data_IF_344767498106
#
_entry.id   IF_344767498106
#
_cell.length_a   1.000
_cell.length_b   1.000
_cell.length_c   1.000
_cell.angle_alpha   90.00
_cell.angle_beta   90.00
_cell.angle_gamma   90.00
#
_symmetry.space_group_name_H-M   'P 1'
#
loop_
_entity.id
_entity.type
_entity.pdbx_description
1 polymer ?
#
# COMPACT_ATOMS: atom_id res chain seq x y z
N UNK A 1 2.79 -12.33 16.82
CA UNK A 1 2.71 -10.86 16.59
C UNK A 1 1.38 -10.48 15.25
N UNK A 2 1.07 -9.84 15.09
CA UNK A 2 0.09 -9.63 14.15
C UNK A 2 0.65 -8.80 13.19
N UNK A 3 0.38 -9.57 12.12
CA UNK A 3 1.04 -8.38 10.47
C UNK A 3 1.56 -7.01 10.78
N UNK A 4 0.03 -6.07 11.28
CA UNK A 4 -0.25 -5.03 11.09
C UNK A 4 0.77 -4.19 11.91
N UNK A 5 1.50 -5.13 13.39
CA UNK A 5 2.29 -4.74 14.05
C UNK A 5 3.60 -3.93 13.50
N UNK A 6 4.21 -4.26 12.34
CA UNK A 6 5.44 -3.72 11.70
C UNK A 6 5.04 -2.56 10.50
N UNK A 7 3.69 -1.95 10.98
CA UNK A 7 3.34 -0.57 9.91
C UNK A 7 3.52 0.24 10.57
N UNK A 8 4.03 1.22 10.10
CA UNK A 8 4.58 2.71 10.68
C UNK A 8 3.45 3.27 11.19
N UNK A 9 3.00 3.46 12.43
CA UNK A 9 1.91 3.81 12.67
C UNK A 9 1.52 5.40 12.10
N UNK A 10 0.44 6.04 11.87
CA UNK A 10 0.24 7.45 11.34
C UNK A 10 0.59 7.86 10.30
N UNK A 11 0.37 6.37 9.09
CA UNK A 11 0.22 6.40 7.80
C UNK A 11 -1.17 6.10 7.37
N UNK A 12 -1.08 7.44 6.24
CA UNK A 12 -2.35 6.87 5.55
C UNK A 12 -2.58 6.12 4.71
N UNK A 13 -1.95 5.74 3.70
CA UNK A 13 -1.84 5.26 2.49
C UNK A 13 -0.48 4.18 3.22
N UNK A 14 -0.57 3.00 2.66
CA UNK A 14 0.88 1.87 3.00
C UNK A 14 0.97 0.91 1.63
N UNK A 15 1.73 1.09 0.73
CA UNK A 15 1.44 0.15 -0.53
C UNK A 15 2.41 -0.20 -0.21
N UNK A 16 2.90 -1.79 0.02
CA UNK A 16 4.03 -2.76 0.28
C UNK A 16 4.39 -3.91 -0.97
N UNK A 17 5.21 -4.10 -1.57
CA UNK A 17 5.27 -5.10 -2.46
C UNK A 17 4.14 -5.12 -3.41
N UNK A 18 3.67 -4.32 -3.78
CA UNK A 18 2.47 -4.05 -4.77
C UNK A 18 2.71 -3.30 -5.67
N UNK A 19 2.27 -3.87 -7.03
CA UNK A 19 2.86 -3.64 -8.42
C UNK A 19 1.32 -2.90 -8.90
N UNK A 20 2.00 -2.26 -9.88
CA UNK A 20 0.42 -1.37 -11.11
C UNK A 20 -0.58 -0.58 -10.13
N UNK A 21 -0.19 -0.16 -9.03
CA UNK A 21 -1.29 0.90 -8.13
C UNK A 21 -1.52 1.95 -8.55
N UNK A 22 -2.20 2.76 -8.41
CA UNK A 22 -2.65 3.73 -8.86
C UNK A 22 -3.64 4.43 -7.63
N UNK A 23 -2.95 5.62 -7.31
CA UNK A 23 -3.48 6.44 -6.14
C UNK A 23 -4.05 7.86 -6.45
N UNK A 24 -5.06 8.14 -6.97
CA UNK A 24 -6.10 9.33 -7.41
C UNK A 24 -6.52 9.87 -7.03
N UNK A 25 -7.17 11.24 -7.19
CA UNK A 25 -8.01 11.95 -6.66
C UNK A 25 -8.44 12.33 -5.56
N UNK A 26 -7.46 11.46 -4.26
CA UNK A 26 -7.92 11.41 -2.85
C UNK A 26 -7.58 12.75 -2.03
N UNK A 27 -8.21 12.98 -1.01
CA UNK A 27 -7.78 14.21 0.31
C UNK A 27 -7.30 13.13 1.37
N UNK A 28 -5.68 13.22 1.35
CA UNK A 28 -5.31 12.13 2.26
C UNK A 28 -4.40 13.52 3.46
N UNK A 29 -4.95 13.41 4.58
CA UNK A 29 -4.68 14.59 5.67
C UNK A 29 -4.30 13.88 7.13
N UNK A 30 -3.95 14.53 8.11
CA UNK A 30 -3.68 14.64 9.35
C UNK A 30 -2.67 12.88 9.54
N UNK A 31 -2.13 12.74 8.74
CA UNK A 31 -0.90 11.61 8.93
C UNK A 31 0.09 11.83 9.84
N UNK A 32 0.13 11.38 10.60
CA UNK A 32 1.71 11.66 11.54
C UNK A 32 2.44 11.33 11.09
N UNK A 33 2.44 10.31 10.67
CA UNK A 33 4.35 9.55 10.00
C UNK A 33 4.48 10.10 8.43
N UNK A 34 3.13 9.69 7.79
CA UNK A 34 3.75 10.34 6.38
C UNK A 34 2.08 9.76 5.88
N UNK A 35 1.52 10.89 4.78
CA UNK A 35 0.31 10.57 3.99
C UNK A 35 0.21 9.27 2.86
N UNK A 36 1.94 9.30 2.20
CA UNK A 36 1.48 7.72 1.56
C UNK A 36 2.91 7.48 2.13
N UNK A 37 2.92 5.80 2.15
CA UNK A 37 3.93 4.85 2.42
C UNK A 37 4.05 4.00 1.43
N UNK A 38 5.27 4.08 0.33
CA UNK A 38 5.59 2.68 -0.70
C UNK A 38 7.20 1.95 -0.09
N UNK A 39 6.98 1.02 0.11
CA UNK A 39 8.34 0.22 0.32
C UNK A 39 7.95 -1.25 0.01
N UNK A 40 9.38 -1.73 -0.19
CA UNK A 40 9.60 -3.22 -0.08
C UNK A 40 9.00 -4.00 0.71
N UNK A 41 9.04 -5.18 0.64
CA UNK A 41 8.79 -6.37 1.92
C UNK A 41 9.90 -6.24 2.71
N UNK A 42 10.95 -6.59 2.80
CA UNK A 42 12.41 -6.27 3.32
C UNK A 42 12.04 -5.48 4.79
N UNK A 43 11.77 -4.50 4.69
CA UNK A 43 11.34 -3.20 5.52
C UNK A 43 10.33 -3.55 6.52
N UNK A 44 9.43 -5.22 6.34
CA UNK A 44 8.71 -5.09 7.50
C UNK A 44 9.18 -6.57 8.44
N UNK A 45 10.05 -6.34 9.22
CA UNK A 45 10.47 -7.25 9.99
C UNK A 45 10.14 -8.47 10.44
N UNK A 46 8.35 -8.24 10.48
CA UNK A 46 7.42 -9.56 10.87
C UNK A 46 6.65 -9.75 9.99
N UNK A 47 7.02 -9.92 8.89
CA UNK A 47 6.12 -10.56 7.62
C UNK A 47 7.11 -11.75 7.20
N UNK A 48 6.43 -12.81 7.16
CA UNK A 48 7.26 -14.27 6.08
C UNK A 48 7.86 -14.13 4.90
N UNK A 49 8.55 -13.44 4.68
CA UNK A 49 8.41 -13.42 3.32
C UNK A 49 9.04 -14.96 1.94
N UNK A 50 7.66 -14.57 1.08
CA UNK A 50 8.11 -15.84 -0.04
C UNK A 50 9.10 -15.70 -0.60
N UNK A 51 10.12 -16.30 -1.18
CA UNK A 51 11.47 -16.39 -1.82
C UNK A 51 11.06 -16.22 -3.32
N UNK A 52 10.09 -16.15 -3.55
CA UNK A 52 9.44 -16.54 -5.01
C UNK A 52 8.87 -14.99 -5.25
N UNK A 53 8.28 -14.52 -4.22
CA UNK A 53 7.51 -13.04 -4.42
C UNK A 53 8.01 -12.18 -4.80
N UNK A 54 8.07 -11.32 -5.40
CA UNK A 54 8.56 -9.96 -6.12
C UNK A 54 8.40 -8.88 -4.85
N UNK A 55 9.50 -8.34 -4.51
CA UNK A 55 10.02 -7.48 -3.02
C UNK A 55 9.49 -5.91 -3.47
N UNK A 56 9.26 -5.73 -4.39
CA UNK A 56 9.17 -4.60 -4.74
C UNK A 56 8.03 -3.34 -5.25
N UNK A 57 7.92 -2.43 -5.45
CA UNK A 57 6.21 -2.23 -5.09
C UNK A 57 6.61 -0.95 -6.61
N UNK A 58 6.37 -1.39 -7.54
CA UNK A 58 6.48 -1.12 -8.99
C UNK A 58 5.52 -0.42 -9.81
N UNK A 59 5.50 0.48 -10.53
CA UNK A 59 5.00 0.91 -12.17
C UNK A 59 3.86 2.04 -11.14
N UNK A 60 3.75 2.58 -9.54
CA UNK A 60 2.81 2.96 -8.83
C UNK A 60 2.89 4.64 -9.80
N UNK A 61 1.29 5.03 -9.39
CA UNK A 61 0.72 6.10 -9.80
C UNK A 61 0.15 6.97 -9.14
N UNK A 62 0.69 8.08 -8.84
CA UNK A 62 0.63 9.33 -8.16
C UNK A 62 -0.31 10.37 -8.54
N UNK A 63 -1.51 10.30 -8.96
CA UNK A 63 -2.19 11.69 -9.78
C UNK A 63 -3.07 12.51 -8.77
N UNK A 64 -3.05 13.70 -8.88
CA UNK A 64 -3.85 14.43 -8.10
C UNK A 64 -4.53 14.09 -7.06
N UNK A 65 -3.66 14.06 -6.30
CA UNK A 65 -3.99 13.84 -4.97
C UNK A 65 -4.28 14.97 -4.27
N UNK A 66 -4.49 15.64 -2.92
CA UNK A 66 -4.81 16.55 -2.16
C UNK A 66 -3.99 16.03 -0.68
N UNK A 67 -2.74 16.17 -0.47
CA UNK A 67 -1.67 16.39 0.68
C UNK A 67 -1.89 17.41 1.36
N UNK A 68 -2.50 17.23 3.45
CA UNK A 68 -2.91 18.16 3.94
C UNK A 68 -2.55 17.79 5.32
N UNK A 69 -1.46 18.53 6.01
CA UNK A 69 -1.29 18.29 7.27
C UNK A 69 -0.36 16.84 7.62
N UNK A 70 0.29 16.12 6.56
CA UNK A 70 0.78 14.98 6.71
C UNK A 70 2.40 15.19 7.41
N UNK A 71 2.93 13.69 7.72
CA UNK A 71 4.18 13.94 8.43
C UNK A 71 4.44 15.23 9.68
N UNK A 72 3.89 15.35 10.42
CA UNK A 72 3.94 16.08 11.37
C UNK A 72 4.84 15.50 12.65
N UNK A 73 5.25 14.35 12.90
CA UNK A 73 5.27 13.63 13.86
C UNK A 73 6.38 12.37 12.92
N UNK A 74 7.07 12.80 12.74
CA UNK A 74 7.74 11.46 11.72
C UNK A 74 7.97 10.68 12.46
N UNK A 75 8.43 9.31 12.23
CA UNK A 75 8.79 8.09 12.85
C UNK A 75 10.49 7.99 12.18
N UNK A 76 11.64 7.71 13.39
CA UNK A 76 12.83 7.78 13.04
C UNK A 76 13.44 7.12 11.62
N UNK A 77 12.93 6.05 11.11
CA UNK A 77 13.17 5.31 9.86
C UNK A 77 12.94 6.53 8.86
N UNK A 78 11.62 7.34 8.58
CA UNK A 78 10.99 7.73 7.60
C UNK A 78 12.25 9.34 7.79
N UNK A 79 12.10 9.93 9.02
CA UNK A 79 12.98 11.08 8.80
C UNK A 79 14.61 10.49 8.92
N UNK A 80 14.87 9.17 8.94
CA UNK A 80 16.76 9.12 8.66
C UNK A 80 16.64 9.36 7.00
N UNK A 81 15.23 8.62 6.23
CA UNK A 81 15.30 8.78 4.76
C UNK A 81 15.28 10.35 4.33
N UNK A 82 14.27 10.83 5.02
CA UNK A 82 14.46 12.37 4.80
C UNK A 82 15.36 13.14 4.72
N UNK A 83 16.66 12.58 5.65
CA UNK A 83 17.38 13.40 5.94
C UNK A 83 19.00 12.77 4.93
N UNK A 84 19.04 12.06 4.78
CA UNK A 84 19.65 11.17 3.27
C UNK A 84 19.65 12.34 2.47
N UNK A 85 18.53 12.40 2.16
CA UNK A 85 17.75 13.01 0.97
C UNK A 85 18.20 15.15 1.05
N UNK A 86 18.76 15.37 2.14
CA UNK A 86 18.72 16.70 2.61
C UNK A 86 17.30 17.63 2.60
N UNK A 87 16.36 16.30 3.21
CA UNK A 87 14.86 17.07 2.81
C UNK A 87 14.21 17.48 4.70
N UNK A 88 14.11 18.30 4.96
CA UNK A 88 13.73 19.17 6.38
C UNK A 88 12.23 19.66 6.38
N UNK A 89 11.26 19.10 7.21
CA UNK A 89 9.92 19.26 7.41
C UNK A 89 8.99 18.29 7.16
N UNK A 90 8.00 18.32 7.33
CA UNK A 90 7.06 17.49 6.90
C UNK A 90 6.75 16.50 5.57
N UNK A 91 6.65 15.23 5.83
CA UNK A 91 6.57 14.44 4.28
C UNK A 91 5.30 13.53 4.07
N UNK A 92 5.01 14.13 2.88
CA UNK A 92 3.46 13.55 2.39
C UNK A 92 3.76 12.39 1.66
N UNK A 93 4.95 11.91 1.25
CA UNK A 93 5.09 10.83 0.52
C UNK A 93 6.27 10.31 0.89
N UNK A 94 6.68 8.85 0.81
CA UNK A 94 8.01 8.28 1.12
C UNK A 94 7.84 7.28 -0.05
N UNK A 95 8.98 7.03 -0.20
CA UNK A 95 9.54 5.81 -0.65
C UNK A 95 10.70 4.76 -0.47
N UNK A 96 10.75 3.47 0.23
CA UNK A 96 11.82 3.05 0.65
C UNK A 96 11.80 1.64 -0.13
N UNK A 97 13.29 1.74 -0.93
CA UNK A 97 13.41 0.75 -1.68
C UNK A 97 13.27 0.92 -3.25
N UNK A 98 13.74 -0.01 -4.07
CA UNK A 98 13.99 0.45 -5.64
C UNK A 98 12.49 0.08 -6.39
N UNK A 99 12.32 0.88 -7.21
CA UNK A 99 10.94 0.97 -8.07
C UNK A 99 11.07 1.30 -9.64
N UNK A 100 10.54 0.52 -10.67
CA UNK A 100 10.84 0.83 -11.67
C UNK A 100 9.63 1.29 -12.51
N UNK A 101 9.20 2.27 -13.80
CA UNK A 101 8.23 2.70 -13.88
C UNK A 101 7.09 3.55 -13.29
N UNK A 102 7.58 3.67 -12.27
CA UNK A 102 6.89 4.89 -11.48
C UNK A 102 6.11 6.12 -11.77
N UNK A 103 5.50 6.59 -11.82
CA UNK A 103 4.90 8.24 -11.93
C UNK A 103 4.12 8.89 -11.01
N UNK A 104 4.54 10.25 -11.33
CA UNK A 104 4.00 11.53 -10.14
C UNK A 104 3.72 12.65 -10.79
N UNK A 105 2.03 12.77 -11.17
CA UNK A 105 1.54 13.96 -11.45
C UNK A 105 1.78 15.43 -10.51
N UNK A 106 2.25 16.41 -10.67
CA UNK A 106 2.80 17.59 -10.10
C UNK A 106 3.43 17.56 -8.92
N UNK A 107 4.43 16.70 -9.10
CA UNK A 107 5.44 16.30 -7.99
C UNK A 107 5.65 17.69 -7.07
N UNK A 108 5.57 18.90 -7.65
CA UNK A 108 6.01 20.49 -6.53
C UNK A 108 5.06 20.71 -5.90
N UNK A 109 3.80 19.58 -5.72
CA UNK A 109 2.94 20.21 -5.13
C UNK A 109 2.88 18.95 -3.54
N UNK A 110 3.98 17.68 -3.74
CA UNK A 110 4.51 17.40 -2.86
C UNK A 110 5.57 17.34 -2.06
N UNK A 111 5.50 17.13 -0.51
CA UNK A 111 6.57 16.96 -0.16
C UNK A 111 7.33 15.34 0.30
N UNK A 112 8.51 14.96 -1.18
CA UNK A 112 8.07 13.77 -1.08
C UNK A 112 9.78 13.69 -1.12
N UNK A 113 9.98 11.95 -0.31
CA UNK A 113 10.85 11.28 -0.28
C UNK A 113 11.23 10.27 -0.90
N UNK A 114 12.36 9.79 -1.50
CA UNK A 114 12.66 8.57 -1.87
C UNK A 114 12.19 8.29 -3.57
N UNK A 115 11.42 9.62 -4.11
CA UNK A 115 10.90 9.20 -5.63
C UNK A 115 11.48 9.75 -6.67
N UNK A 116 13.23 9.91 -6.68
CA UNK A 116 14.08 10.29 -7.54
C UNK A 116 14.17 9.75 -8.81
N UNK A 117 13.56 8.48 -8.75
CA UNK A 117 13.77 7.66 -10.08
C UNK A 117 12.03 7.88 -10.71
N UNK A 118 11.20 8.57 -10.35
CA UNK A 118 9.69 8.61 -10.83
C UNK A 118 9.67 9.51 -11.30
N UNK A 119 9.15 9.37 -12.88
CA UNK A 119 8.53 10.29 -13.64
C UNK A 119 7.51 11.23 -13.66
N UNK A 120 7.33 12.28 -14.75
CA UNK A 120 6.02 12.73 -15.08
C UNK A 120 5.54 11.51 -15.58
N UNK A 121 4.11 11.34 -15.10
CA UNK A 121 3.09 10.91 -16.00
C UNK A 121 2.76 11.29 -16.88
N UNK A 122 2.29 10.55 -17.68
CA UNK A 122 1.89 11.13 -19.61
C UNK A 122 0.36 11.58 -19.39
N UNK A 123 -0.10 11.28 -18.57
CA UNK A 123 -1.69 11.78 -18.46
C UNK A 123 -2.04 12.03 -17.30
N UNK A 124 -2.79 12.58 -17.62
CA UNK A 124 -3.44 13.64 -16.14
C UNK A 124 -4.61 13.22 -15.17
N UNK A 125 -5.47 12.27 -15.38
CA UNK A 125 -6.98 11.51 -15.33
C UNK A 125 -6.90 10.00 -15.41
N UNK A 126 -7.55 9.39 -14.70
CA UNK A 126 -8.45 7.94 -15.09
C UNK A 126 -8.55 7.32 -16.27
N UNK A 127 -8.95 8.68 -17.26
CA UNK A 127 -9.56 7.86 -18.44
C UNK A 127 -8.73 6.66 -18.98
N UNK A 128 -6.99 7.19 -18.90
CA UNK A 128 -6.03 6.69 -19.59
C UNK A 128 -5.83 5.37 -19.28
N UNK A 129 -6.18 5.26 -17.96
CA UNK A 129 -5.93 4.02 -16.76
C UNK A 129 -6.61 3.07 -17.02
N UNK A 130 -7.63 2.89 -18.06
CA UNK A 130 -8.95 2.13 -17.90
C UNK A 130 -8.38 0.80 -18.84
N UNK A 131 -6.53 0.97 -19.87
CA UNK A 131 -5.86 -0.15 -20.08
C UNK A 131 -5.15 -0.72 -19.36
N UNK A 132 -5.03 -0.44 -17.84
CA UNK A 132 -4.58 -1.41 -16.37
C UNK A 132 -5.86 -1.81 -15.74
N UNK A 133 -7.40 -1.78 -16.13
CA UNK A 133 -8.10 -2.36 -15.82
C UNK A 133 -8.24 -4.05 -16.43
N UNK A 134 -9.07 -4.74 -15.71
CA UNK A 134 -9.32 -6.21 -16.72
C UNK A 134 -9.49 -5.56 -18.08
N UNK A 135 -9.09 -6.80 -19.42
CA UNK A 135 -9.34 -6.27 -20.99
C UNK A 135 -10.56 -6.48 -21.32
N UNK A 136 -11.38 -5.95 -22.03
CA UNK A 136 -12.63 -5.11 -22.50
C UNK A 136 -13.10 -6.66 -23.12
N UNK A 137 -14.06 -7.32 -22.50
CA UNK A 137 -14.58 -8.40 -22.55
C UNK A 137 -13.95 -9.79 -21.65
N UNK A 138 -13.26 -9.83 -20.61
CA UNK A 138 -12.97 -10.50 -19.55
C UNK A 138 -14.35 -11.14 -18.86
N UNK A 139 -14.39 -12.31 -19.40
CA UNK A 139 -15.71 -12.73 -18.54
C UNK A 139 -16.06 -12.91 -17.48
N UNK A 140 -17.29 -12.17 -16.51
CA UNK A 140 -17.08 -12.45 -15.06
C UNK A 140 -17.19 -13.88 -14.57
N UNK A 141 -15.76 -13.90 -13.40
CA UNK A 141 -15.55 -15.15 -13.07
C UNK A 141 -17.27 -15.33 -12.50
N UNK A 142 -17.82 -16.79 -12.65
CA UNK A 142 -18.89 -17.37 -12.08
C UNK A 142 -18.13 -18.02 -10.72
N UNK A 143 -18.20 -17.58 -9.67
CA UNK A 143 -18.12 -17.79 -8.46
C UNK A 143 -19.48 -18.81 -7.55
N UNK A 144 -19.12 -20.00 -7.40
CA UNK A 144 -19.80 -21.12 -7.22
C UNK A 144 -20.27 -21.00 -5.31
N UNK A 145 -21.52 -21.61 -5.13
CA UNK A 145 -21.65 -20.88 -3.48
C UNK A 145 -20.09 -21.20 -2.59
N UNK A 146 -20.09 -22.24 -3.12
CA UNK A 146 -18.84 -23.05 -2.02
C UNK A 146 -17.71 -21.99 -2.38
N UNK A 147 -17.05 -21.60 -3.44
CA UNK A 147 -16.40 -20.43 -3.84
C UNK A 147 -16.58 -19.19 -2.99
N UNK A 148 -17.77 -19.00 -2.92
CA UNK A 148 -18.75 -17.41 -2.09
C UNK A 148 -17.89 -17.21 -0.62
N UNK A 149 -18.68 -19.31 -0.07
CA UNK A 149 -18.16 -18.81 1.82
C UNK A 149 -16.63 -19.08 1.26
N UNK A 150 -16.09 -19.50 0.67
CA UNK A 150 -14.22 -19.53 1.17
C UNK A 150 -13.69 -17.94 1.24
N UNK A 151 -14.05 -17.58 0.37
CA UNK A 151 -13.86 -16.00 -0.05
C UNK A 151 -14.50 -15.14 1.07
N UNK A 152 -15.67 -14.89 1.61
CA UNK A 152 -16.15 -14.54 2.40
C UNK A 152 -15.24 -15.09 3.71
N UNK A 153 -14.84 -16.32 3.91
CA UNK A 153 -14.18 -16.41 5.13
C UNK A 153 -12.83 -16.08 5.11
N UNK A 154 -11.98 -15.99 3.63
CA UNK A 154 -10.96 -15.39 3.57
C UNK A 154 -10.72 -14.20 3.59
N UNK A 155 -11.56 -12.85 3.37
CA UNK A 155 -11.82 -11.90 3.37
C UNK A 155 -12.49 -11.32 4.65
N UNK A 156 -13.11 -11.81 5.49
CA UNK A 156 -13.78 -11.13 6.28
C UNK A 156 -13.09 -12.23 7.97
N UNK A 157 -13.17 -13.65 8.36
CA UNK A 157 -13.26 -14.00 8.77
C UNK A 157 -11.84 -14.59 9.16
N UNK A 158 -10.88 -15.00 8.83
CA UNK A 158 -9.57 -15.31 8.74
C UNK A 158 -8.64 -14.93 9.19
N UNK A 159 -8.90 -13.34 9.54
CA UNK A 159 -8.17 -12.70 10.31
C UNK A 159 -8.67 -12.71 11.83
N UNK A 160 -9.71 -13.18 12.12
CA UNK A 160 -10.19 -13.37 13.53
C UNK A 160 -10.42 -15.08 13.78
N UNK A 161 -10.72 -16.03 13.22
CA UNK A 161 -10.57 -17.22 13.41
C UNK A 161 -9.56 -18.05 11.83
N UNK A 162 -9.37 -19.12 12.95
CA UNK A 162 -8.50 -19.61 11.92
C UNK A 162 -8.88 -21.56 12.03
N UNK A 163 -8.71 -22.32 10.93
CA UNK A 163 -9.34 -23.65 10.87
C UNK A 163 -8.42 -24.51 12.46
N UNK A 164 -7.49 -24.41 12.32
CA UNK A 164 -6.54 -25.31 13.67
C UNK A 164 -6.01 -24.54 14.82
N UNK A 165 -6.34 -23.47 15.17
CA UNK A 165 -5.40 -22.35 16.14
C UNK A 165 -6.81 -21.22 16.67
N UNK A 166 -6.66 -21.62 17.75
CA UNK A 166 -6.84 -19.42 18.46
C UNK A 166 -6.42 -18.80 17.92
N UNK A 167 -7.01 -17.52 17.57
CA UNK A 167 -6.30 -16.29 17.02
C UNK A 167 -7.17 -15.64 17.89
N UNK A 168 -7.46 -14.07 17.81
CA UNK A 168 -8.62 -13.49 18.26
C UNK A 168 -10.10 -13.85 18.73
N UNK A 169 -10.69 -14.81 17.52
CA UNK A 169 -11.53 -15.64 18.29
C UNK A 169 -11.01 -17.27 17.84
N UNK A 170 -12.68 -17.79 18.66
CA UNK A 170 -12.37 -19.71 18.68
C UNK A 170 -11.92 -20.35 17.16
N UNK A 171 -11.76 -21.24 16.75
CA UNK A 171 -11.08 -22.15 15.21
C UNK A 171 -12.55 -22.36 15.09
N UNK A 172 -12.60 -22.82 13.72
CA UNK A 172 -13.72 -23.02 12.70
C UNK A 172 -14.33 -23.86 13.06
N UNK A 173 -13.58 -24.89 13.70
CA UNK A 173 -14.34 -26.39 13.83
C UNK A 173 -15.28 -26.34 15.57
N UNK A 174 -14.86 -25.08 16.44
CA UNK A 174 -15.51 -25.44 17.51
C UNK A 174 -16.59 -24.27 17.18
N UNK A 175 -16.89 -23.55 16.00
CA UNK A 175 -18.07 -22.69 15.70
C UNK A 175 -19.22 -23.34 15.03
N UNK A 176 -18.76 -24.91 14.47
CA UNK A 176 -19.85 -25.78 13.68
C UNK A 176 -20.40 -26.53 14.47
N UNK A 177 -19.74 -26.70 15.83
CA UNK A 177 -20.08 -27.67 16.78
C UNK A 177 -21.31 -27.18 17.77
#
# INVERSE_FOLDING_TARGET
>A
GSMVAGIPSGTGVLIMAADDVIIEGNIISNNQTSGIIISDHSYASNVTIDPHSEPNSDRTMILDNVMLNNGYDTIPEVMALALAELHTGPVDIVHAGPSEGSCINNRHRYQAVGIGNYENCDFTNTDNIRSYLLADGAEPRVISADDRGEIAYLGVCSGCHSFTGRLIGPPVPVIQA
#
